data_IF_041822140252
#
_entry.id   IF_041822140252
#
_cell.length_a   1.000
_cell.length_b   1.000
_cell.length_c   1.000
_cell.angle_alpha   90.00
_cell.angle_beta   90.00
_cell.angle_gamma   90.00
#
_symmetry.space_group_name_H-M   'P 1'
#
loop_
_entity.id
_entity.type
_entity.pdbx_description
1 polymer ?
#
# COMPACT_ATOMS: atom_id res chain seq x y z
N UNK A 1 16.11 10.15 -0.56
CA UNK A 1 16.63 8.27 -0.53
C UNK A 1 16.27 8.01 -2.00
N UNK A 2 15.11 8.11 -2.01
CA UNK A 2 14.42 7.43 -3.49
C UNK A 2 13.79 8.67 -4.29
N UNK A 3 14.15 8.87 -5.52
CA UNK A 3 13.44 9.65 -6.53
C UNK A 3 11.87 9.63 -6.15
N UNK A 4 11.15 8.13 -6.28
CA UNK A 4 9.98 8.26 -6.38
C UNK A 4 9.55 7.60 -5.58
N UNK A 5 10.28 7.05 -4.13
CA UNK A 5 9.32 7.01 -3.38
C UNK A 5 9.98 6.86 -1.95
N UNK A 6 9.26 6.61 -0.61
CA UNK A 6 10.00 7.42 0.45
C UNK A 6 11.37 5.51 1.25
N UNK A 7 11.78 6.21 1.93
CA UNK A 7 12.59 5.20 2.71
C UNK A 7 11.83 5.22 4.35
N UNK A 8 12.17 4.46 5.06
CA UNK A 8 11.84 3.73 6.18
C UNK A 8 12.72 2.85 7.00
N UNK A 9 12.66 3.45 8.13
CA UNK A 9 13.12 2.87 9.41
C UNK A 9 12.62 2.55 10.54
N UNK A 10 11.76 1.36 10.42
CA UNK A 10 10.68 0.97 10.81
C UNK A 10 11.50 0.17 12.79
N UNK A 11 11.52 0.59 13.74
CA UNK A 11 12.18 -0.35 15.21
C UNK A 11 10.49 -1.57 14.84
N UNK A 12 11.17 -2.71 15.05
CA UNK A 12 9.86 -3.89 15.88
C UNK A 12 10.26 -4.26 16.98
N UNK A 13 9.85 -5.43 17.48
CA UNK A 13 10.04 -5.66 18.89
C UNK A 13 11.52 -6.44 18.90
N UNK A 14 12.21 -7.36 18.02
CA UNK A 14 13.78 -7.74 18.44
C UNK A 14 14.42 -7.46 17.29
N UNK A 15 14.30 -6.31 16.01
CA UNK A 15 14.98 -6.03 15.14
C UNK A 15 14.58 -4.50 14.55
N UNK A 16 15.41 -3.73 13.33
CA UNK A 16 14.75 -2.80 12.76
C UNK A 16 14.81 -3.02 11.62
N UNK A 17 13.33 -3.02 11.14
CA UNK A 17 13.44 -3.04 9.44
C UNK A 17 13.65 -1.37 8.37
N UNK A 18 14.76 -1.79 7.81
CA UNK A 18 15.10 -0.29 7.44
C UNK A 18 15.07 -0.45 5.42
N UNK A 19 14.59 0.04 5.11
CA UNK A 19 14.07 0.29 3.34
C UNK A 19 13.44 1.08 2.54
N UNK A 20 13.49 0.98 1.53
CA UNK A 20 13.10 1.58 0.23
C UNK A 20 12.44 1.11 -1.12
N UNK A 21 11.79 2.15 -1.94
CA UNK A 21 11.23 1.19 -3.27
C UNK A 21 11.58 2.10 -3.66
N UNK A 22 11.29 1.88 -5.58
CA UNK A 22 11.75 2.77 -6.72
C UNK A 22 10.13 1.75 -7.27
N UNK A 23 9.98 2.99 -8.44
CA UNK A 23 9.40 2.15 -9.45
C UNK A 23 10.32 1.78 -10.88
N UNK A 24 11.34 2.23 -10.89
CA UNK A 24 12.34 2.03 -11.66
C UNK A 24 13.08 0.79 -11.30
N UNK A 25 12.90 -0.44 -12.71
CA UNK A 25 13.42 -1.52 -12.86
C UNK A 25 14.76 -1.33 -13.18
N UNK A 26 15.45 -1.47 -12.49
CA UNK A 26 17.09 -1.23 -12.28
C UNK A 26 17.30 -1.39 -10.40
N UNK A 27 18.12 -2.95 -11.06
CA UNK A 27 18.53 -3.66 -9.40
C UNK A 27 19.79 -3.31 -9.28
N UNK A 28 20.33 -3.20 -9.75
CA UNK A 28 21.54 -1.87 -9.26
C UNK A 28 21.21 -0.33 -8.43
N UNK A 29 19.93 0.30 -8.94
CA UNK A 29 19.54 1.52 -8.53
C UNK A 29 18.84 0.74 -7.05
N UNK A 30 17.69 0.05 -6.81
CA UNK A 30 17.73 -0.13 -5.50
C UNK A 30 18.37 -0.68 -4.35
N UNK A 31 19.77 -1.92 -5.20
CA UNK A 31 20.66 -1.78 -3.95
C UNK A 31 21.30 0.12 -3.18
N UNK A 32 21.47 0.88 -4.24
CA UNK A 32 22.23 1.73 -4.25
C UNK A 32 21.50 2.89 -3.35
N UNK A 33 19.99 2.77 -3.32
CA UNK A 33 18.92 3.21 -2.33
C UNK A 33 19.18 2.43 -0.89
N UNK A 34 18.81 1.35 -1.04
CA UNK A 34 19.24 0.47 0.41
C UNK A 34 20.54 0.99 0.93
N UNK A 35 21.78 0.92 0.27
CA UNK A 35 22.77 1.42 0.93
C UNK A 35 22.80 2.90 1.36
N UNK A 36 21.93 3.92 0.93
CA UNK A 36 21.96 5.06 1.05
C UNK A 36 20.81 5.04 2.53
N UNK A 37 19.82 4.45 2.60
CA UNK A 37 18.67 4.54 3.59
C UNK A 37 19.27 4.23 5.03
N UNK A 38 20.33 3.12 4.91
CA UNK A 38 21.29 2.52 5.85
C UNK A 38 22.26 3.61 6.28
N UNK A 39 22.87 4.51 5.30
CA UNK A 39 24.25 5.50 5.88
C UNK A 39 23.11 6.58 6.15
N UNK A 40 21.84 7.36 6.23
CA UNK A 40 21.28 8.21 6.85
C UNK A 40 20.93 7.75 8.28
N UNK A 41 20.59 6.05 8.34
CA UNK A 41 19.66 5.31 9.85
C UNK A 41 21.53 5.50 10.64
N UNK A 42 22.68 5.08 10.00
CA UNK A 42 23.57 4.92 10.53
C UNK A 42 23.51 5.01 12.27
N UNK A 43 23.04 6.45 12.76
CA UNK A 43 23.03 6.68 14.23
C UNK A 43 22.21 5.71 15.07
N UNK A 44 21.10 5.34 14.26
CA UNK A 44 19.97 4.39 14.76
C UNK A 44 19.88 3.24 14.55
N UNK A 45 21.07 2.84 13.81
CA UNK A 45 21.93 1.08 13.42
C UNK A 45 22.85 0.95 13.90
N UNK A 46 23.35 1.63 14.76
CA UNK A 46 24.99 1.32 15.95
C UNK A 46 24.60 -0.35 16.45
N UNK A 47 26.09 -0.63 15.89
CA UNK A 47 25.81 -2.27 16.30
C UNK A 47 25.06 -3.55 15.82
N UNK A 48 23.98 -2.69 15.20
CA UNK A 48 23.14 -3.75 13.73
C UNK A 48 24.03 -4.90 13.02
N UNK A 49 23.38 -5.68 13.03
CA UNK A 49 24.24 -7.02 11.86
C UNK A 49 22.64 -6.96 11.12
N UNK A 50 22.99 -7.34 9.71
CA UNK A 50 22.34 -7.35 8.83
C UNK A 50 21.58 -9.29 9.11
N UNK A 51 20.54 -8.92 9.71
CA UNK A 51 20.16 -10.37 9.40
C UNK A 51 19.06 -11.10 8.15
N UNK A 52 18.68 -10.30 7.60
CA UNK A 52 17.59 -10.50 6.09
C UNK A 52 17.85 -9.55 5.36
N UNK A 53 17.60 -9.39 4.20
CA UNK A 53 17.56 -8.83 2.94
C UNK A 53 16.26 -9.31 2.41
N UNK A 54 15.26 -8.43 2.03
CA UNK A 54 14.03 -8.93 1.37
C UNK A 54 13.80 -8.07 -0.15
N UNK A 55 13.04 -8.74 -0.91
CA UNK A 55 12.30 -7.52 -2.07
C UNK A 55 11.31 -8.05 -2.53
N UNK A 56 10.28 -6.90 -2.32
CA UNK A 56 8.59 -7.94 -3.09
C UNK A 56 8.16 -6.93 -3.67
N UNK A 57 8.03 -7.50 -5.25
CA UNK A 57 6.90 -5.85 -6.01
C UNK A 57 5.68 -5.73 -5.22
N UNK A 58 5.91 -4.54 -5.36
CA UNK A 58 4.46 -3.67 -5.03
C UNK A 58 3.34 -3.66 -6.27
N UNK A 59 2.44 -4.17 -6.05
CA UNK A 59 1.03 -3.97 -7.12
C UNK A 59 0.75 -2.05 -6.95
N UNK A 60 1.12 -1.54 -8.60
CA UNK A 60 0.74 -0.56 -9.23
C UNK A 60 -0.47 0.36 -8.92
N UNK A 61 -1.70 -1.25 -9.52
CA UNK A 61 -3.00 -0.73 -9.98
C UNK A 61 -4.00 -2.26 -9.29
N UNK A 62 -5.23 -1.71 -9.08
CA UNK A 62 -6.13 -2.96 -9.14
C UNK A 62 -6.37 -3.59 -10.42
N UNK A 63 -6.03 -5.36 -10.29
CA UNK A 63 -6.06 -6.14 -11.22
C UNK A 63 -7.27 -6.32 -11.88
N UNK A 64 -7.64 -6.26 -13.28
CA UNK A 64 -8.38 -6.01 -13.99
C UNK A 64 -9.09 -7.24 -13.79
N UNK A 65 -8.70 -8.27 -13.24
CA UNK A 65 -9.75 -9.92 -13.11
C UNK A 65 -9.63 -10.32 -11.78
N UNK A 66 -10.24 -9.59 -10.80
CA UNK A 66 -9.82 -10.11 -9.50
C UNK A 66 -11.29 -11.22 -8.93
N UNK A 67 -12.20 -11.53 -9.58
CA UNK A 67 -12.36 -12.83 -9.73
C UNK A 67 -13.13 -13.51 -10.78
N UNK A 68 -12.97 -14.75 -10.44
CA UNK A 68 -12.75 -16.18 -11.67
C UNK A 68 -13.50 -17.18 -11.05
N UNK A 69 -14.56 -17.82 -11.06
CA UNK A 69 -15.56 -18.82 -11.00
C UNK A 69 -15.68 -18.64 -9.49
N UNK A 70 -15.24 -19.64 -8.83
CA UNK A 70 -15.03 -19.59 -7.09
C UNK A 70 -14.19 -18.89 -6.56
N UNK A 71 -12.91 -18.51 -7.05
CA UNK A 71 -11.79 -17.93 -6.90
C UNK A 71 -11.62 -15.89 -6.48
N UNK A 72 -11.66 -15.15 -5.68
CA UNK A 72 -11.72 -14.03 -5.39
C UNK A 72 -10.15 -13.27 -4.93
N UNK A 73 -9.71 -12.31 -5.75
CA UNK A 73 -8.28 -11.91 -4.80
C UNK A 73 -8.59 -10.66 -3.95
N UNK A 74 -7.97 -10.60 -2.77
CA UNK A 74 -8.07 -9.32 -1.89
C UNK A 74 -6.71 -8.53 -1.64
N UNK A 75 -6.74 -7.68 -0.74
CA UNK A 75 -5.13 -7.30 -0.65
C UNK A 75 -4.42 -7.12 -1.90
N UNK A 76 -3.11 -7.30 -1.62
CA UNK A 76 -2.13 -6.58 -2.15
C UNK A 76 -2.19 -8.22 -3.32
N UNK A 77 -2.83 -9.42 -3.33
CA UNK A 77 -2.82 -9.95 -4.88
C UNK A 77 -4.23 -9.84 -5.68
N UNK A 78 -5.33 -8.43 -5.02
CA UNK A 78 -6.05 -7.77 -5.69
C UNK A 78 -5.30 -6.43 -6.19
N UNK A 79 -4.08 -6.13 -5.90
CA UNK A 79 -4.08 -5.10 -6.58
C UNK A 79 -4.22 -4.40 -5.29
N UNK A 80 -4.94 -3.86 -4.16
CA UNK A 80 -5.44 -3.06 -3.21
C UNK A 80 -4.47 -2.02 -2.33
N UNK A 81 -2.91 -2.06 -2.75
CA UNK A 81 -2.10 -1.15 -2.46
C UNK A 81 -1.71 0.18 -2.58
N UNK A 82 -1.87 1.37 -2.40
CA UNK A 82 -1.36 2.90 -2.94
C UNK A 82 0.07 3.46 -3.12
N UNK A 83 -0.72 3.31 -4.61
CA UNK A 83 0.80 3.63 -5.09
C UNK A 83 1.45 4.97 -4.42
N UNK A 84 1.04 5.78 -3.68
CA UNK A 84 1.50 7.34 -3.48
C UNK A 84 2.39 6.57 -1.86
N UNK A 85 1.68 5.95 -1.50
CA UNK A 85 2.73 5.39 0.42
C UNK A 85 3.02 4.04 -0.11
N UNK A 86 2.30 3.21 -0.60
CA UNK A 86 2.50 1.60 -0.39
C UNK A 86 1.48 1.13 0.54
N UNK A 87 0.87 1.81 1.13
CA UNK A 87 -0.19 1.34 2.05
C UNK A 87 -1.34 0.44 1.50
N UNK A 88 -1.21 -1.22 2.52
CA UNK A 88 -1.84 -2.34 1.74
C UNK A 88 -2.26 -2.65 3.13
N UNK A 89 -2.00 -2.92 4.04
CA UNK A 89 -2.57 -3.29 5.59
C UNK A 89 -4.31 -3.29 5.65
N UNK A 90 -3.74 -1.69 5.51
CA UNK A 90 -5.81 -1.06 5.64
C UNK A 90 -6.58 -1.92 4.57
N UNK A 91 -6.04 -1.96 3.42
CA UNK A 91 -6.72 -1.87 2.15
C UNK A 91 -6.95 -4.03 1.95
N UNK A 92 -6.06 -4.36 2.48
CA UNK A 92 -6.12 -5.88 2.63
C UNK A 92 -7.11 -6.40 3.64
N UNK A 93 -7.42 -5.85 5.13
CA UNK A 93 -8.30 -6.09 6.12
C UNK A 93 -9.30 -5.73 5.25
N UNK A 94 -10.34 -4.53 5.00
CA UNK A 94 -10.94 -3.90 4.44
C UNK A 94 -11.66 -5.41 3.25
N UNK A 95 -10.61 -5.27 2.13
CA UNK A 95 -11.06 -6.00 1.00
C UNK A 95 -11.28 -7.28 1.69
N UNK A 96 -10.47 -7.88 2.20
CA UNK A 96 -11.07 -9.63 2.90
C UNK A 96 -12.24 -9.45 3.56
N UNK A 97 -12.25 -8.62 4.20
CA UNK A 97 -13.70 -8.52 5.23
C UNK A 97 -14.82 -8.24 4.44
N UNK A 98 -14.75 -7.41 3.39
CA UNK A 98 -15.83 -7.32 2.38
C UNK A 98 -16.10 -8.04 1.57
N UNK A 99 -15.22 -8.73 1.04
CA UNK A 99 -15.24 -10.02 0.11
C UNK A 99 -15.75 -11.65 1.49
N UNK A 100 -15.08 -11.78 2.36
CA UNK A 100 -16.23 -12.45 3.37
C UNK A 100 -17.37 -12.17 3.76
N UNK A 101 -18.11 -10.81 3.87
CA UNK A 101 -19.51 -10.32 4.16
C UNK A 101 -19.93 -10.67 2.89
N UNK A 102 -19.64 -10.69 1.78
CA UNK A 102 -19.83 -11.09 0.34
C UNK A 102 -20.93 -12.72 0.15
N UNK A 103 -19.03 -13.66 0.89
CA UNK A 103 -19.56 -15.18 0.42
C UNK A 103 -20.88 -15.42 1.66
N UNK A 104 -20.68 -14.89 2.93
CA UNK A 104 -21.52 -15.25 3.77
C UNK A 104 -23.15 -14.35 3.74
N UNK A 105 -23.24 -13.54 2.76
CA UNK A 105 -24.51 -12.77 2.41
C UNK A 105 -24.63 -14.46 0.94
N UNK A 106 -24.21 -14.10 -0.10
CA UNK A 106 -24.43 -15.38 -1.55
C UNK A 106 -24.54 -16.44 -0.67
N UNK A 107 -23.84 -17.10 0.16
CA UNK A 107 -24.31 -18.76 0.65
C UNK A 107 -25.58 -18.61 1.13
N UNK A 108 -25.89 -17.69 1.89
CA UNK A 108 -27.26 -17.89 2.85
C UNK A 108 -26.82 -18.79 4.03
N UNK A 109 -25.95 -18.00 4.72
CA UNK A 109 -25.19 -18.77 5.77
C UNK A 109 -24.54 -20.07 5.36
N UNK A 110 -24.39 -20.78 4.29
CA UNK A 110 -23.48 -22.04 3.75
C UNK A 110 -24.47 -22.76 2.99
N UNK A 111 -25.63 -22.43 3.15
CA UNK A 111 -27.00 -23.34 2.12
C UNK A 111 -26.03 -23.73 0.86
N UNK A 112 -25.60 -22.63 0.27
CA UNK A 112 -25.85 -22.34 -1.22
C UNK A 112 -24.15 -22.27 -1.22
N UNK A 113 -23.61 -22.64 -2.99
CA UNK A 113 -22.14 -21.85 -2.55
C UNK A 113 -22.46 -20.93 -4.27
N UNK A 114 -21.74 -19.97 -3.47
CA UNK A 114 -21.61 -18.83 -4.62
C UNK A 114 -21.08 -18.68 -5.59
N UNK A 115 -21.95 -18.37 -6.80
CA UNK A 115 -21.16 -18.24 -8.38
C UNK A 115 -20.12 -16.74 -8.37
N UNK A 116 -19.84 -16.83 -9.49
CA UNK A 116 -18.79 -16.01 -9.68
C UNK A 116 -19.67 -14.68 -10.08
N UNK A 117 -20.84 -14.25 -10.07
CA UNK A 117 -21.84 -13.28 -9.76
C UNK A 117 -21.93 -12.85 -8.90
N UNK A 118 -22.15 -13.58 -8.17
CA UNK A 118 -22.61 -13.27 -6.43
C UNK A 118 -21.00 -12.73 -6.18
N UNK A 119 -19.51 -13.34 -6.12
CA UNK A 119 -18.76 -12.80 -5.79
C UNK A 119 -18.62 -11.64 -6.16
N UNK A 120 -19.30 -11.29 -7.71
CA UNK A 120 -18.66 -9.92 -8.24
C UNK A 120 -19.30 -8.71 -7.43
N UNK A 121 -20.46 -9.27 -6.90
CA UNK A 121 -20.75 -8.10 -6.30
C UNK A 121 -19.69 -6.87 -5.40
N UNK A 122 -19.17 -7.99 -4.95
CA UNK A 122 -17.89 -7.56 -3.72
C UNK A 122 -16.95 -6.46 -4.62
N UNK A 123 -16.84 -6.59 -5.81
CA UNK A 123 -15.67 -5.71 -6.93
C UNK A 123 -16.57 -4.77 -7.05
N UNK A 124 -18.13 -4.85 -7.16
CA UNK A 124 -18.81 -3.42 -7.34
C UNK A 124 -18.91 -2.62 -5.71
N UNK A 125 -18.96 -3.92 -4.68
CA UNK A 125 -19.06 -2.51 -3.67
C UNK A 125 -17.58 -1.69 -2.89
N UNK A 126 -16.36 -2.66 -3.34
CA UNK A 126 -15.26 -2.40 -3.61
C UNK A 126 -14.66 -0.87 -4.34
N UNK A 127 -15.21 -0.93 -5.20
CA UNK A 127 -15.08 -0.01 -6.60
C UNK A 127 -15.82 1.38 -6.36
N UNK A 128 -16.92 1.26 -5.88
CA UNK A 128 -17.87 2.01 -5.34
C UNK A 128 -17.35 2.97 -3.95
N UNK A 129 -16.55 2.66 -2.85
CA UNK A 129 -16.14 2.63 -1.93
C UNK A 129 -14.36 3.21 -2.28
N UNK A 130 -13.67 2.70 -2.26
CA UNK A 130 -12.47 2.91 -2.78
C UNK A 130 -12.04 3.46 -4.17
N UNK A 131 -12.75 3.46 -5.45
CA UNK A 131 -12.20 3.94 -6.62
C UNK A 131 -11.91 5.56 -6.55
N UNK A 132 -12.25 6.70 -5.89
CA UNK A 132 -12.07 7.39 -6.33
C UNK A 132 -11.11 7.60 -5.46
N UNK A 133 -10.59 7.19 -4.13
CA UNK A 133 -9.99 7.28 -3.19
C UNK A 133 -8.08 6.85 -3.78
N UNK A 134 -8.08 5.83 -4.55
CA UNK A 134 -7.36 5.27 -5.77
C UNK A 134 -6.93 6.24 -6.86
N UNK A 135 -7.98 6.53 -7.90
CA UNK A 135 -7.88 7.86 -8.53
C UNK A 135 -6.94 9.08 -8.11
N UNK A 136 -7.40 9.53 -6.73
CA UNK A 136 -7.06 10.83 -6.41
C UNK A 136 -5.37 10.55 -5.79
N UNK A 137 -4.96 8.99 -4.77
CA UNK A 137 -3.75 9.07 -4.99
C UNK A 137 -2.71 8.81 -5.88
N UNK A 138 -3.06 8.41 -7.25
CA UNK A 138 -2.47 7.76 -8.10
C UNK A 138 -1.84 9.68 -8.51
N UNK A 139 -3.22 10.64 -8.96
CA UNK A 139 -2.85 11.67 -9.20
C UNK A 139 -1.39 13.01 -8.18
N UNK A 140 -1.78 12.53 -7.30
CA UNK A 140 -1.31 12.80 -5.96
C UNK A 140 0.40 12.46 -5.83
N UNK A 141 0.32 11.39 -6.22
CA UNK A 141 1.49 10.68 -6.20
C UNK A 141 2.48 11.15 -7.60
N UNK A 142 1.79 11.30 -8.41
CA UNK A 142 2.22 12.34 -9.77
C UNK A 142 2.82 13.39 -9.89
N UNK A 143 2.42 14.17 -8.75
CA UNK A 143 2.53 15.44 -8.17
C UNK A 143 3.45 15.55 -7.49
N UNK A 144 4.06 14.72 -6.57
CA UNK A 144 4.63 15.04 -5.43
C UNK A 144 5.56 14.31 -5.76
N UNK A 145 5.81 13.73 -6.56
CA UNK A 145 7.15 12.59 -7.13
C UNK A 145 7.61 13.57 -8.59
N UNK A 146 7.36 14.40 -9.48
CA UNK A 146 8.21 15.00 -10.00
C UNK A 146 9.22 15.76 -10.26
N UNK A 147 9.48 16.43 -9.19
CA UNK A 147 10.68 17.44 -8.38
C UNK A 147 11.27 17.33 -7.25
N UNK A 148 12.24 17.51 -7.00
CA UNK A 148 12.44 18.00 -5.71
C UNK A 148 12.11 18.79 -4.86
N UNK A 149 11.74 19.87 -5.59
CA UNK A 149 10.93 21.03 -5.00
C UNK A 149 9.64 20.35 -4.77
N UNK A 150 8.96 19.61 -5.42
CA UNK A 150 7.10 18.82 -5.20
C UNK A 150 7.55 18.01 -4.15
N UNK A 151 8.70 17.16 -3.58
CA UNK A 151 8.40 16.55 -3.04
C UNK A 151 8.89 17.12 -1.04
N UNK A 152 9.86 18.43 -1.39
CA UNK A 152 10.07 19.27 -0.09
C UNK A 152 8.85 19.80 0.33
N UNK A 153 7.95 20.46 -0.76
CA UNK A 153 6.56 20.76 -0.86
C UNK A 153 5.20 20.15 0.10
N UNK A 154 5.74 18.59 -0.05
CA UNK A 154 4.92 17.47 -0.10
C UNK A 154 5.87 17.39 1.91
N UNK A 155 6.83 17.30 1.73
CA UNK A 155 6.93 16.82 3.19
C UNK A 155 7.10 18.25 4.37
N UNK A 156 6.70 19.36 4.37
CA UNK A 156 6.30 20.17 4.34
C UNK A 156 5.00 20.35 4.70
N UNK A 157 4.46 20.21 3.73
CA UNK A 157 2.52 19.86 4.12
C UNK A 157 2.28 18.90 5.10
N UNK A 158 3.31 18.09 5.23
CA UNK A 158 2.96 16.81 6.32
C UNK A 158 2.96 16.92 7.58
N UNK A 159 3.67 18.45 7.65
CA UNK A 159 4.23 19.22 8.92
C UNK A 159 3.40 19.82 9.49
N UNK A 160 1.95 20.36 8.77
CA UNK A 160 0.82 20.83 9.19
C UNK A 160 -0.60 19.90 9.89
N UNK A 161 -0.83 20.53 11.00
CA UNK A 161 -1.51 19.83 12.23
C UNK A 161 -2.84 19.41 11.25
N UNK A 162 -3.41 20.47 10.61
CA UNK A 162 -4.64 20.25 10.27
C UNK A 162 -5.02 19.17 8.97
N UNK A 163 -3.32 19.11 8.38
CA UNK A 163 -3.54 18.48 7.50
C UNK A 163 -3.37 16.54 7.66
N UNK A 164 -2.15 16.65 8.93
CA UNK A 164 -2.25 15.27 9.74
C UNK A 164 -3.70 15.23 10.50
N UNK A 165 -4.40 15.68 10.67
CA UNK A 165 -5.75 15.15 11.50
C UNK A 165 -6.53 15.08 10.29
N UNK A 166 -6.61 15.35 9.10
CA UNK A 166 -7.69 15.23 8.16
C UNK A 166 -7.25 14.00 7.53
N UNK A 167 -6.09 13.41 7.84
CA UNK A 167 -5.74 12.60 7.23
C UNK A 167 -5.84 11.11 7.63
N UNK A 168 -5.80 11.13 9.35
CA UNK A 168 -6.20 10.02 10.36
C UNK A 168 -7.28 10.09 10.58
N UNK A 169 -8.49 11.29 10.31
CA UNK A 169 -9.45 11.41 10.42
C UNK A 169 -10.07 10.65 8.87
N UNK A 170 -9.83 10.46 8.00
CA UNK A 170 -9.90 10.46 6.70
C UNK A 170 -10.02 8.37 6.85
N UNK A 171 -8.50 7.49 7.67
CA UNK A 171 -8.75 6.30 8.15
C UNK A 171 -9.50 5.98 8.92
N UNK A 172 -9.73 6.97 9.98
CA UNK A 172 -10.73 6.23 11.46
C UNK A 172 -12.20 6.20 11.26
N UNK A 173 -12.99 7.06 10.15
CA UNK A 173 -14.49 7.39 10.26
C UNK A 173 -14.55 6.73 8.62
N UNK A 174 -14.18 6.30 7.67
CA UNK A 174 -14.38 5.24 6.64
C UNK A 174 -15.00 3.89 6.70
#
# INVERSE_FOLDING_TARGET
VSPDFYGWVFPKYDHVAAGTGTMKQNGGLIKSLQIGVRERAKKRLVNGEVIKVEAHPIPEHPRPRRVVGRMALVGDAAGYVTKSSGEGIYFAAKSGRMCAEQIVESSQNGKIIPTENDLKKYLKKWDKKYGTTYTVLDILQRIFYTSDGAREAFVEMCGDMDVQRLTFDSYLYK
#
